data_IF_201688071324
#
_entry.id   IF_201688071324
#
_cell.length_a   1.000
_cell.length_b   1.000
_cell.length_c   1.000
_cell.angle_alpha   90.00
_cell.angle_beta   90.00
_cell.angle_gamma   90.00
#
_symmetry.space_group_name_H-M   'P 1'
#
loop_
_entity.id
_entity.type
_entity.pdbx_description
1 polymer ?
#
# COMPACT_ATOMS: atom_id res chain seq x y z
N UNK A 1 11.43 1.78 -22.12
CA UNK A 1 12.24 1.32 -20.96
C UNK A 1 10.74 1.17 -19.76
N UNK A 2 10.66 -0.06 -18.67
CA UNK A 2 9.51 -0.14 -18.14
C UNK A 2 10.33 0.85 -16.97
N UNK A 3 9.08 1.73 -16.54
CA UNK A 3 9.57 2.32 -15.28
C UNK A 3 9.65 1.48 -14.64
N UNK A 4 10.28 1.57 -13.41
CA UNK A 4 10.36 0.71 -12.08
C UNK A 4 9.42 1.61 -11.60
N UNK A 5 8.32 0.66 -10.18
CA UNK A 5 7.18 1.25 -9.71
C UNK A 5 7.89 1.54 -8.52
N UNK A 6 7.73 2.34 -7.38
CA UNK A 6 8.60 2.87 -6.42
C UNK A 6 7.22 2.88 -5.45
N UNK A 7 7.60 3.03 -3.87
CA UNK A 7 6.33 2.72 -3.12
C UNK A 7 6.54 3.97 -2.29
N UNK A 8 6.22 4.85 -1.83
CA UNK A 8 6.30 5.53 -0.65
C UNK A 8 6.45 5.58 0.78
N UNK A 9 5.77 4.10 0.67
CA UNK A 9 6.05 3.20 2.24
C UNK A 9 6.76 2.51 2.77
N UNK A 10 8.10 1.93 1.83
CA UNK A 10 8.76 0.73 1.82
C UNK A 10 10.09 1.20 0.98
N UNK A 11 11.11 0.87 1.01
CA UNK A 11 12.31 1.49 0.54
C UNK A 11 12.59 0.24 -0.89
N UNK A 12 12.59 -0.58 -0.96
CA UNK A 12 12.25 -1.87 -2.01
C UNK A 12 11.03 -2.49 -2.74
N UNK A 13 10.62 -2.72 -3.91
CA UNK A 13 9.30 -3.41 -4.48
C UNK A 13 10.17 -4.47 -4.87
N UNK A 14 11.08 -4.93 -4.48
CA UNK A 14 11.94 -6.32 -5.40
C UNK A 14 11.19 -7.26 -4.05
N UNK A 15 10.97 -7.70 -2.87
CA UNK A 15 10.59 -8.27 -1.84
C UNK A 15 9.62 -8.26 -0.91
N UNK A 16 8.73 -8.67 -0.79
CA UNK A 16 7.08 -8.66 0.02
C UNK A 16 8.02 -8.03 1.40
N UNK A 17 7.62 -6.95 1.75
CA UNK A 17 7.13 -6.07 2.94
C UNK A 17 7.09 -6.59 4.19
N UNK A 18 6.59 -7.58 4.28
CA UNK A 18 6.12 -8.60 5.38
C UNK A 18 6.93 -10.01 5.63
N UNK A 19 7.53 -10.02 4.75
CA UNK A 19 8.48 -11.50 4.92
C UNK A 19 9.91 -11.31 4.33
N UNK A 20 9.83 -11.10 3.38
CA UNK A 20 11.13 -10.71 2.78
C UNK A 20 11.53 -11.79 1.37
N UNK A 21 10.35 -12.56 1.15
CA UNK A 21 9.97 -13.38 0.09
C UNK A 21 10.29 -12.56 -1.92
N UNK A 22 11.25 -12.62 -2.55
CA UNK A 22 11.53 -12.15 -3.14
C UNK A 22 10.16 -12.34 -4.66
N UNK A 23 9.48 -13.07 -4.52
CA UNK A 23 8.38 -12.84 -5.31
C UNK A 23 6.77 -12.64 -5.13
N UNK A 24 7.08 -11.30 -5.51
CA UNK A 24 5.63 -10.40 -4.99
C UNK A 24 5.04 -10.09 -5.96
N UNK A 25 3.89 -9.54 -5.79
CA UNK A 25 2.70 -9.09 -6.26
C UNK A 25 2.45 -7.47 -6.11
N UNK A 26 2.20 -6.66 -6.51
CA UNK A 26 2.16 -4.91 -6.34
C UNK A 26 0.36 -5.10 -6.20
N UNK A 27 0.58 -4.89 -4.51
CA UNK A 27 -0.62 -4.24 -3.67
C UNK A 27 -0.98 -2.96 -3.28
N UNK A 28 -1.91 -2.25 -3.67
CA UNK A 28 -2.64 -0.99 -3.64
C UNK A 28 -3.10 -1.16 -2.38
N UNK A 29 -2.54 -0.20 -1.39
CA UNK A 29 -2.63 0.00 -0.03
C UNK A 29 -4.35 0.49 0.13
N UNK A 30 -4.39 1.32 -0.53
CA UNK A 30 -5.97 1.34 -0.83
C UNK A 30 -6.33 1.18 -1.97
N UNK A 31 -7.54 0.62 -2.31
CA UNK A 31 -8.45 0.39 -3.15
C UNK A 31 -9.20 0.50 -3.22
N UNK A 32 -10.29 -0.51 -4.38
CA UNK A 32 -11.38 0.97 -5.58
C UNK A 32 -10.85 1.58 -6.18
N UNK A 33 -12.15 1.63 -7.36
CA UNK A 33 -11.83 2.03 -8.92
C UNK A 33 -10.79 3.23 -8.49
N UNK A 34 -11.52 4.15 -7.80
CA UNK A 34 -10.85 5.76 -7.89
C UNK A 34 -9.78 5.51 -6.97
N UNK A 35 -9.60 4.85 -5.42
CA UNK A 35 -8.64 5.18 -4.49
C UNK A 35 -7.12 4.40 -5.46
N UNK A 36 -7.54 3.16 -6.08
CA UNK A 36 -6.39 2.72 -7.00
C UNK A 36 -5.45 3.63 -7.89
N UNK A 37 -6.48 4.32 -8.32
CA UNK A 37 -5.84 5.57 -8.94
C UNK A 37 -4.68 6.43 -8.35
N UNK A 38 -5.38 6.85 -7.22
CA UNK A 38 -4.49 7.34 -6.04
C UNK A 38 -3.42 7.01 -5.48
N UNK A 39 -3.45 5.66 -5.43
CA UNK A 39 -2.49 4.82 -4.88
C UNK A 39 -1.12 5.00 -6.27
N UNK A 40 -1.89 4.61 -7.39
CA UNK A 40 -0.88 4.55 -8.18
C UNK A 40 -0.33 6.22 -8.53
N UNK A 41 -0.83 7.19 -8.43
CA UNK A 41 -0.38 8.55 -8.32
C UNK A 41 0.86 8.89 -6.96
N UNK A 42 0.02 8.31 -6.02
CA UNK A 42 1.22 8.96 -5.02
C UNK A 42 1.97 7.62 -4.35
N UNK A 43 2.49 6.89 -5.19
CA UNK A 43 2.81 5.14 -5.00
C UNK A 43 2.72 4.49 -3.64
N UNK A 44 1.42 4.35 -3.21
CA UNK A 44 0.88 3.98 -2.13
C UNK A 44 0.60 3.07 -2.30
N UNK A 45 1.55 1.85 -2.92
CA UNK A 45 1.72 0.81 -3.14
C UNK A 45 2.44 -0.04 -2.45
N UNK A 46 2.30 -1.38 -2.11
CA UNK A 46 3.50 -1.93 -1.31
C UNK A 46 3.84 -3.79 -1.88
N UNK A 47 4.97 -3.95 -2.11
CA UNK A 47 5.12 -5.60 -2.75
C UNK A 47 5.09 -6.64 -1.65
N UNK A 48 3.67 -7.71 -2.04
CA UNK A 48 3.67 -8.93 -1.29
C UNK A 48 3.69 -9.67 -2.30
N UNK A 49 4.20 -10.93 -1.24
CA UNK A 49 4.15 -12.61 -1.94
C UNK A 49 2.63 -13.06 -1.53
N UNK A 50 2.53 -13.90 -2.54
CA UNK A 50 1.19 -14.51 -2.29
C UNK A 50 0.45 -14.83 -1.40
N UNK A 51 1.39 -15.35 -0.27
CA UNK A 51 0.54 -15.55 0.65
C UNK A 51 0.05 -14.70 1.81
N UNK A 52 0.98 -13.40 1.73
CA UNK A 52 0.75 -11.92 2.31
C UNK A 52 -0.26 -11.30 1.52
N UNK A 53 -0.51 -11.78 0.37
CA UNK A 53 -1.41 -10.48 -0.66
C UNK A 53 -2.79 -11.28 -0.29
N UNK A 54 -2.96 -12.94 -1.53
CA UNK A 54 -4.21 -13.09 -1.70
C UNK A 54 -4.46 -14.19 -0.81
N UNK A 55 -3.36 -14.97 -0.52
CA UNK A 55 -3.35 -15.96 0.63
C UNK A 55 -4.26 -15.92 1.85
N UNK A 56 -4.55 -17.41 2.26
CA UNK A 56 -5.33 -17.47 3.72
C UNK A 56 -5.34 -16.14 4.84
N UNK A 57 -3.90 -16.14 5.10
CA UNK A 57 -4.09 -14.46 5.97
C UNK A 57 -3.53 -14.00 4.96
N UNK A 58 -3.96 -13.41 3.98
CA UNK A 58 -3.03 -12.30 3.52
C UNK A 58 -4.09 -10.93 3.55
N UNK A 59 -3.16 -9.79 2.36
CA UNK A 59 -4.17 -8.84 3.30
C UNK A 59 -5.45 -8.46 3.02
N UNK A 60 -5.74 -8.76 1.68
CA UNK A 60 -7.23 -8.98 1.32
C UNK A 60 -8.04 -10.17 2.49
N UNK A 61 -7.67 -10.88 2.97
CA UNK A 61 -8.56 -12.00 4.26
C UNK A 61 -8.12 -11.50 5.28
N UNK A 62 -7.25 -10.65 5.69
CA UNK A 62 -6.77 -10.58 7.31
C UNK A 62 -6.75 -8.42 7.47
N UNK A 63 -8.07 -8.57 8.13
CA UNK A 63 -8.00 -7.46 8.32
C UNK A 63 -7.48 -6.49 9.73
N UNK A 64 -6.54 -7.33 9.98
CA UNK A 64 -5.14 -6.40 10.82
C UNK A 64 -4.18 -5.98 10.07
N UNK A 65 -3.73 -7.25 8.96
CA UNK A 65 -3.01 -6.58 7.67
C UNK A 65 -3.16 -5.41 6.79
N UNK A 66 -4.38 -5.50 6.24
CA UNK A 66 -5.24 -4.79 5.74
C UNK A 66 -4.90 -3.04 6.73
N UNK A 67 -5.56 -3.26 7.69
CA UNK A 67 -5.36 -1.81 8.91
C UNK A 67 -3.94 -1.01 8.92
N UNK A 68 -2.94 -2.14 9.19
CA UNK A 68 -1.73 -1.80 9.57
C UNK A 68 -1.39 -1.42 8.34
N UNK A 69 -1.22 -1.81 6.97
CA UNK A 69 -0.69 -1.35 5.33
C UNK A 69 -1.37 0.32 5.24
N UNK A 70 -2.82 0.23 5.60
CA UNK A 70 -3.56 2.03 5.68
C UNK A 70 -2.65 2.70 7.04
N UNK A 71 -2.78 2.32 7.57
CA UNK A 71 -2.10 3.38 8.58
C UNK A 71 -0.92 3.58 8.41
N UNK A 72 0.32 2.75 7.76
CA UNK A 72 1.74 2.97 7.40
C UNK A 72 1.26 4.12 5.87
N UNK A 73 0.63 3.62 4.99
CA UNK A 73 0.34 4.27 3.47
C UNK A 73 -0.72 5.82 4.20
N UNK A 74 -1.18 6.18 5.26
CA UNK A 74 -1.83 7.19 5.49
C UNK A 74 -0.34 7.77 6.09
N UNK A 75 0.48 7.44 7.19
CA UNK A 75 1.51 8.26 7.92
C UNK A 75 2.53 8.68 6.93
N UNK A 76 2.89 7.54 5.62
CA UNK A 76 3.57 8.27 4.99
C UNK A 76 3.12 9.53 3.54
N UNK A 77 1.34 9.14 3.13
CA UNK A 77 1.43 10.21 2.25
C UNK A 77 1.43 11.42 3.34
N UNK A 78 0.63 11.60 4.78
CA UNK A 78 0.66 12.77 5.62
C UNK A 78 2.03 13.34 5.94
N UNK A 79 2.81 12.70 5.87
CA UNK A 79 4.52 13.03 6.18
C UNK A 79 4.84 14.06 4.90
N UNK A 80 4.58 13.54 3.64
CA UNK A 80 4.37 14.14 2.49
C UNK A 80 3.53 15.24 2.06
N UNK A 81 2.94 15.03 2.56
CA UNK A 81 1.23 16.14 1.67
C UNK A 81 0.50 16.80 2.49
N UNK A 82 0.58 15.70 4.07
CA UNK A 82 -0.60 16.87 5.33
C UNK A 82 -1.81 15.78 5.03
N UNK A 83 -2.56 16.28 6.09
CA UNK A 83 -3.55 15.27 6.95
C UNK A 83 -4.76 15.77 5.84
N UNK A 84 -5.04 17.06 5.96
CA UNK A 84 -6.25 17.91 5.13
C UNK A 84 -6.12 17.16 3.65
N UNK A 85 -5.48 17.37 3.17
CA UNK A 85 -4.99 16.78 1.68
C UNK A 85 -5.63 14.94 1.73
N UNK A 86 -5.33 14.50 2.42
CA UNK A 86 -5.18 12.53 2.40
C UNK A 86 -6.65 12.56 3.04
N UNK A 87 -7.32 13.09 3.86
CA UNK A 87 -8.83 13.18 3.93
C UNK A 87 -9.36 13.87 2.88
N UNK A 88 -9.03 14.94 1.65
CA UNK A 88 -9.70 15.38 0.63
C UNK A 88 -9.87 14.05 -0.56
N UNK A 89 -8.63 13.17 -0.69
CA UNK A 89 -8.46 12.13 -1.78
C UNK A 89 -8.89 10.98 -1.25
N UNK A 90 -8.49 10.55 -0.11
CA UNK A 90 -9.47 8.90 0.97
C UNK A 90 -10.11 8.98 1.55
N UNK A 91 -10.90 10.74 1.98
CA UNK A 91 -12.50 10.24 2.72
C UNK A 91 -12.62 9.45 3.91
N UNK A 92 -11.07 9.03 4.41
CA UNK A 92 -11.44 8.15 5.37
C UNK A 92 -10.01 8.11 6.44
N UNK A 93 -10.45 8.05 7.80
CA UNK A 93 -8.98 8.30 8.59
C UNK A 93 -8.58 7.00 8.94
N UNK A 94 -7.51 6.20 9.19
CA UNK A 94 -6.81 4.73 9.35
C UNK A 94 -6.24 5.04 10.85
N UNK A 95 -5.62 6.52 10.94
CA UNK A 95 -4.69 6.95 12.23
C UNK A 95 -5.74 6.29 13.24
#
# INVERSE_FOLDING_TARGET
MKTEKISAVVDTMNKCCICGNPHVQIHHIFYGTANRIHSDRYNLIVPLCLAHHTGTNGVHNNKELDTFLKRKGQRAFEQQYGHEKFMAIFGKNYL
#
